data_IF_194117925740
#
_entry.id   IF_194117925740
#
_cell.length_a   1.000
_cell.length_b   1.000
_cell.length_c   1.000
_cell.angle_alpha   90.00
_cell.angle_beta   90.00
_cell.angle_gamma   90.00
#
_symmetry.space_group_name_H-M   'P 1'
#
loop_
_entity.id
_entity.type
_entity.pdbx_description
1 polymer ?
#
# COMPACT_ATOMS: atom_id res chain seq x y z
N UNK A 1 -6.93 70.60 38.99
CA UNK A 1 -7.39 69.40 38.44
C UNK A 1 -6.84 68.36 37.77
N UNK A 2 -6.09 69.12 36.61
CA UNK A 2 -5.22 68.24 35.49
C UNK A 2 -4.04 68.01 35.74
N UNK A 3 -3.42 67.62 36.80
CA UNK A 3 -2.11 66.85 37.02
C UNK A 3 -2.75 64.65 37.93
N UNK A 4 -3.78 64.95 37.74
CA UNK A 4 -4.39 63.13 37.89
C UNK A 4 -4.81 62.16 37.06
N UNK A 5 -4.92 63.05 35.78
CA UNK A 5 -5.93 62.71 34.45
C UNK A 5 -5.30 62.08 33.76
N UNK A 6 -3.90 62.34 33.64
CA UNK A 6 -2.61 62.22 32.57
C UNK A 6 -2.28 60.23 33.08
N UNK A 7 -2.18 60.06 34.13
CA UNK A 7 -1.94 58.38 34.74
C UNK A 7 -2.75 57.31 34.42
N UNK A 8 -3.62 58.03 34.22
CA UNK A 8 -5.12 56.84 34.15
C UNK A 8 -5.27 56.76 32.33
N UNK A 9 -4.96 57.81 31.91
CA UNK A 9 -4.87 57.56 29.85
C UNK A 9 -4.12 56.69 30.02
N UNK A 10 -2.75 56.78 30.55
CA UNK A 10 -1.70 56.05 29.86
C UNK A 10 -1.24 54.48 30.54
N UNK A 11 -2.40 54.53 31.80
CA UNK A 11 -2.53 53.10 32.14
C UNK A 11 -3.63 52.35 31.79
N UNK A 12 -4.47 52.78 31.04
CA UNK A 12 -5.42 51.88 29.74
C UNK A 12 -4.90 52.14 28.39
N UNK A 13 -4.20 52.91 28.11
CA UNK A 13 -3.32 52.87 26.72
C UNK A 13 -2.65 51.70 26.68
N UNK A 14 -1.65 51.38 27.84
CA UNK A 14 -0.78 50.06 27.83
C UNK A 14 -1.64 48.72 28.16
N UNK A 15 -3.03 48.92 28.80
CA UNK A 15 -3.57 47.69 29.06
C UNK A 15 -4.46 47.46 27.67
N UNK A 16 -5.02 47.90 27.05
CA UNK A 16 -5.27 48.30 25.61
C UNK A 16 -4.54 47.56 24.58
N UNK A 17 -3.18 47.90 24.75
CA UNK A 17 -1.93 47.69 23.69
C UNK A 17 -2.02 46.10 24.14
N UNK A 18 -1.08 46.11 25.73
CA UNK A 18 -0.97 44.71 26.23
C UNK A 18 -2.02 43.36 25.28
N UNK A 19 -3.81 43.79 25.31
CA UNK A 19 -5.27 43.43 25.18
C UNK A 19 -4.70 42.99 23.83
N UNK A 20 -4.18 44.03 22.91
CA UNK A 20 -4.23 43.57 21.14
C UNK A 20 -3.55 42.70 21.29
N UNK A 21 -1.86 42.98 21.92
CA UNK A 21 -0.40 41.81 21.49
C UNK A 21 -1.08 40.62 22.15
N UNK A 22 -1.86 40.34 22.93
CA UNK A 22 -2.14 38.83 23.21
C UNK A 22 -3.36 38.43 22.56
N UNK A 23 -4.46 38.85 21.79
CA UNK A 23 -5.45 38.98 20.60
C UNK A 23 -4.68 38.29 19.40
N UNK A 24 -3.34 38.84 19.04
CA UNK A 24 -3.15 38.96 17.91
C UNK A 24 -1.81 37.76 18.44
N UNK A 25 -1.27 37.27 19.57
CA UNK A 25 -0.68 36.20 19.66
C UNK A 25 -1.60 34.83 19.71
N UNK A 26 -2.69 35.24 20.36
CA UNK A 26 -3.66 33.58 20.17
C UNK A 26 -4.50 33.88 18.91
N UNK A 27 -4.35 34.67 17.34
CA UNK A 27 -4.06 34.36 16.79
C UNK A 27 -3.38 33.67 15.49
N UNK A 28 -1.92 34.35 15.94
CA UNK A 28 -1.36 33.61 15.21
C UNK A 28 -0.81 31.78 15.58
N UNK A 29 -1.30 31.78 16.96
CA UNK A 29 -0.78 30.66 17.38
C UNK A 29 -2.19 29.65 17.22
N UNK A 30 -3.12 30.09 16.80
CA UNK A 30 -4.60 29.02 15.73
C UNK A 30 -4.00 28.84 14.91
N UNK A 31 -3.67 29.56 13.98
CA UNK A 31 -3.07 29.60 12.41
C UNK A 31 -1.56 29.12 12.78
N UNK A 32 -1.40 28.79 13.49
CA UNK A 32 0.10 27.68 13.47
C UNK A 32 -0.14 26.44 13.52
N UNK A 33 -1.38 26.53 14.69
CA UNK A 33 -2.22 25.11 14.86
C UNK A 33 -2.89 24.91 13.95
N UNK A 34 -3.51 25.60 13.06
CA UNK A 34 -4.17 25.08 12.43
C UNK A 34 -3.30 24.86 11.36
N UNK A 35 -2.53 25.40 10.63
CA UNK A 35 -1.28 25.18 9.65
C UNK A 35 -0.69 23.62 10.01
N UNK A 36 -0.24 23.47 11.27
CA UNK A 36 0.10 22.14 11.60
C UNK A 36 -0.50 20.86 11.47
N UNK A 37 -2.07 20.99 11.85
CA UNK A 37 -3.15 20.07 11.67
C UNK A 37 -3.52 19.89 9.99
N UNK A 38 -3.28 21.06 9.44
CA UNK A 38 -3.82 20.82 7.92
C UNK A 38 -2.56 20.43 6.50
N UNK A 39 -1.10 20.55 7.90
CA UNK A 39 0.17 19.67 7.20
C UNK A 39 -0.25 17.95 7.30
N UNK A 40 -0.43 17.98 8.66
CA UNK A 40 -0.49 16.64 9.09
C UNK A 40 -1.71 16.00 8.55
N UNK A 41 -2.91 16.27 8.02
CA UNK A 41 -3.71 15.96 7.59
C UNK A 41 -3.75 15.49 6.42
N UNK A 42 -2.27 16.32 5.51
CA UNK A 42 -1.69 15.26 4.66
C UNK A 42 -1.19 14.29 4.28
N UNK A 43 -0.81 13.85 5.27
CA UNK A 43 0.10 12.79 6.12
C UNK A 43 -0.65 11.17 5.79
N UNK A 44 -2.04 11.60 5.84
CA UNK A 44 -2.66 10.08 6.24
C UNK A 44 -2.43 9.25 4.87
N UNK A 45 -2.08 7.87 5.31
CA UNK A 45 -2.63 7.04 4.37
C UNK A 45 -2.67 6.91 3.04
N UNK A 46 -1.73 6.85 2.15
CA UNK A 46 -1.39 7.45 0.46
C UNK A 46 -0.62 6.35 0.28
N UNK A 47 -0.30 5.29 1.25
CA UNK A 47 0.98 3.72 0.72
C UNK A 47 0.41 2.92 0.16
N UNK A 48 0.71 2.96 -1.01
CA UNK A 48 0.63 1.45 -2.11
C UNK A 48 1.33 1.03 -2.14
N UNK A 49 1.32 -0.10 -1.49
CA UNK A 49 2.13 -1.26 -1.32
C UNK A 49 2.57 -2.33 -2.50
N UNK A 50 4.05 -2.39 -3.15
CA UNK A 50 4.25 -3.36 -4.07
C UNK A 50 4.89 -4.40 -3.09
N UNK A 51 4.30 -5.63 -3.36
CA UNK A 51 5.00 -7.15 -2.57
C UNK A 51 4.88 -8.23 -3.43
N UNK A 52 5.15 -9.05 -3.26
CA UNK A 52 5.41 -10.62 -3.93
C UNK A 52 7.07 -10.53 -3.60
N UNK A 53 7.29 -12.88 -4.40
CA UNK A 53 8.10 -12.92 -4.01
C UNK A 53 9.24 -12.52 -4.75
N UNK A 54 10.28 -12.58 -4.52
CA UNK A 54 11.78 -12.33 -5.13
C UNK A 54 11.94 -12.51 -6.65
N UNK A 55 12.41 -12.02 -7.07
CA UNK A 55 12.82 -11.82 -8.92
C UNK A 55 11.09 -11.61 -9.48
N UNK A 56 10.16 -11.50 -8.82
CA UNK A 56 8.73 -10.99 -9.35
C UNK A 56 8.60 -9.27 -10.62
N UNK A 57 9.74 -9.10 -10.13
CA UNK A 57 10.03 -8.18 -10.73
C UNK A 57 9.11 -6.70 -9.99
N UNK A 58 9.02 -6.47 -9.04
CA UNK A 58 8.75 -5.06 -7.98
C UNK A 58 9.39 -4.06 -8.42
N UNK A 59 10.86 -4.02 -8.17
CA UNK A 59 11.64 -3.12 -8.04
C UNK A 59 11.46 -2.46 -9.25
N UNK A 60 11.82 -3.21 -10.57
CA UNK A 60 11.15 -2.82 -12.04
C UNK A 60 10.23 -2.12 -12.24
N UNK A 61 9.09 -2.35 -11.48
CA UNK A 61 7.83 -1.98 -12.02
C UNK A 61 7.64 -0.63 -10.84
N UNK A 62 8.64 -0.93 -9.57
CA UNK A 62 8.80 0.74 -8.96
C UNK A 62 9.46 1.85 -9.86
N UNK A 63 10.83 1.61 -10.09
CA UNK A 63 11.29 2.10 -11.14
C UNK A 63 10.49 3.10 -12.72
N UNK A 64 10.01 2.17 -13.01
CA UNK A 64 9.07 2.75 -14.19
C UNK A 64 7.72 3.53 -13.43
N UNK A 65 7.51 3.29 -12.45
CA UNK A 65 6.34 4.13 -12.18
C UNK A 65 6.86 5.18 -11.97
N UNK A 66 8.30 5.24 -11.09
CA UNK A 66 8.91 7.09 -10.65
C UNK A 66 9.42 7.45 -11.97
N UNK A 67 10.34 7.06 -12.76
CA UNK A 67 11.19 7.16 -14.00
C UNK A 67 10.79 7.44 -15.32
N UNK A 68 9.93 6.48 -15.59
CA UNK A 68 9.50 6.11 -16.87
C UNK A 68 10.41 5.33 -17.50
N UNK A 69 11.94 4.99 -17.08
CA UNK A 69 12.49 4.52 -17.62
C UNK A 69 13.12 3.01 -16.83
N UNK A 70 13.80 2.40 -17.65
CA UNK A 70 14.09 0.86 -17.48
C UNK A 70 15.99 1.15 -16.35
N UNK A 71 16.03 0.42 -14.94
CA UNK A 71 16.61 0.33 -14.40
C UNK A 71 16.97 -1.03 -14.14
N UNK A 72 18.46 -1.94 -13.95
CA UNK A 72 18.71 -3.11 -14.02
C UNK A 72 18.75 -2.96 -12.29
N UNK A 73 18.03 -3.90 -11.60
CA UNK A 73 17.85 -4.32 -10.60
C UNK A 73 18.34 -5.38 -9.81
N UNK A 74 18.54 -5.56 -8.67
CA UNK A 74 19.27 -6.44 -7.92
C UNK A 74 18.28 -7.39 -6.52
N UNK A 75 18.49 -7.97 -5.64
CA UNK A 75 17.35 -8.19 -4.59
C UNK A 75 17.67 -7.07 -3.74
N UNK A 76 16.52 -6.60 -3.30
CA UNK A 76 16.70 -5.37 -2.23
C UNK A 76 16.55 -5.98 -0.93
N UNK A 77 17.66 -5.46 -0.20
CA UNK A 77 17.65 -5.40 0.96
C UNK A 77 16.87 -4.79 2.31
N UNK A 78 16.71 -3.45 1.56
CA UNK A 78 15.31 -2.29 2.51
C UNK A 78 14.76 -1.97 1.35
N UNK A 79 13.29 -1.40 1.99
CA UNK A 79 12.31 -1.20 1.16
C UNK A 79 12.94 0.38 0.64
N UNK A 80 12.11 0.76 -0.69
CA UNK A 80 12.07 1.33 -1.59
C UNK A 80 10.85 2.61 -1.50
N UNK A 81 10.72 3.84 -1.28
CA UNK A 81 9.91 4.72 -0.99
C UNK A 81 10.23 5.38 -2.16
N UNK A 82 8.85 6.17 -2.90
CA UNK A 82 8.81 6.51 -4.01
C UNK A 82 7.25 7.90 -4.07
N UNK A 83 7.43 8.81 -4.24
CA UNK A 83 6.22 9.53 -4.19
C UNK A 83 6.17 9.54 -5.79
N UNK A 84 4.61 9.02 -6.04
CA UNK A 84 4.14 9.65 -7.90
C UNK A 84 2.84 10.35 -7.87
N UNK A 85 2.38 11.28 -8.99
CA UNK A 85 1.49 11.70 -8.80
C UNK A 85 0.58 11.51 -10.08
N UNK A 86 -1.00 10.93 -9.21
CA UNK A 86 -1.90 10.72 -10.42
C UNK A 86 -3.18 11.47 -9.51
N UNK A 87 -3.85 11.78 -10.83
CA UNK A 87 -5.08 13.07 -10.84
C UNK A 87 -4.81 13.85 -9.69
N UNK A 88 -3.60 14.68 -10.04
CA UNK A 88 -3.34 15.84 -8.83
C UNK A 88 -3.05 15.36 -7.01
N UNK A 89 -3.68 14.51 -7.30
CA UNK A 89 -3.02 13.73 -5.59
C UNK A 89 -1.66 12.81 -5.49
N UNK A 90 -0.82 12.90 -4.68
CA UNK A 90 0.19 12.43 -4.19
C UNK A 90 0.24 10.74 -3.65
N UNK A 91 0.72 9.94 -4.82
CA UNK A 91 0.44 8.49 -3.59
C UNK A 91 2.05 8.01 -3.54
N UNK A 92 2.43 7.27 -2.38
CA UNK A 92 3.49 6.82 -2.07
C UNK A 92 3.67 5.15 -2.53
N UNK A 93 4.37 4.73 -2.88
CA UNK A 93 4.96 3.63 -3.47
C UNK A 93 5.52 3.02 -2.75
N UNK A 94 5.84 1.63 -1.87
CA UNK A 94 6.53 1.12 -1.16
C UNK A 94 6.62 0.05 -1.88
N UNK A 95 7.86 -0.16 -2.45
CA UNK A 95 8.43 -1.12 -2.84
C UNK A 95 9.14 -1.99 -1.61
N UNK A 96 8.18 -3.37 -1.57
CA UNK A 96 8.64 -4.18 -0.68
C UNK A 96 9.92 -5.20 -0.78
N UNK A 97 10.84 -5.63 0.05
CA UNK A 97 12.02 -6.53 -0.61
C UNK A 97 11.27 -7.92 -0.56
N UNK A 98 10.77 -9.23 -1.13
CA UNK A 98 10.58 -10.08 -1.77
C UNK A 98 11.16 -11.04 -1.21
N UNK A 99 12.68 -11.01 0.02
CA UNK A 99 13.27 -11.90 0.31
C UNK A 99 12.30 -12.78 1.84
N UNK A 100 12.01 -13.76 1.73
CA UNK A 100 11.19 -14.29 2.97
C UNK A 100 11.46 -13.94 4.39
N UNK A 101 12.45 -13.56 4.95
CA UNK A 101 12.94 -13.19 5.94
C UNK A 101 12.60 -11.27 6.31
N UNK A 102 12.44 -10.79 5.41
CA UNK A 102 12.05 -9.20 5.32
C UNK A 102 11.29 -9.20 5.27
N UNK A 103 9.91 -9.42 4.09
CA UNK A 103 8.86 -9.32 3.64
C UNK A 103 7.99 -9.12 4.56
N UNK A 104 7.87 -10.00 5.31
CA UNK A 104 6.76 -9.66 6.74
C UNK A 104 6.92 -8.41 7.70
N UNK A 105 8.75 -8.21 7.90
CA UNK A 105 8.94 -7.23 8.79
C UNK A 105 8.50 -5.78 7.99
N UNK A 106 8.95 -5.71 6.61
CA UNK A 106 8.54 -4.49 6.01
C UNK A 106 6.99 -4.35 5.31
N UNK A 107 6.16 -5.06 5.23
CA UNK A 107 4.63 -5.34 5.61
C UNK A 107 4.11 -5.04 6.18
N UNK A 108 4.49 -5.22 7.28
CA UNK A 108 3.84 -5.31 8.97
C UNK A 108 4.17 -3.71 8.84
N UNK A 109 5.37 -3.06 9.06
CA UNK A 109 5.67 -1.71 9.14
C UNK A 109 4.59 -0.43 8.26
N UNK A 110 4.14 -0.92 7.08
CA UNK A 110 3.96 0.00 5.88
C UNK A 110 2.06 -0.72 6.13
N UNK A 111 1.43 -1.63 6.57
CA UNK A 111 0.34 -2.57 6.41
C UNK A 111 -1.14 -1.55 6.65
N UNK A 112 -0.43 -0.82 8.55
CA UNK A 112 -1.37 0.01 9.15
C UNK A 112 -1.85 1.44 7.69
N UNK A 113 -1.11 2.08 7.26
CA UNK A 113 -1.45 3.06 6.23
C UNK A 113 -1.19 2.92 4.93
N UNK A 114 -1.32 1.53 4.57
CA UNK A 114 -1.66 1.02 3.45
C UNK A 114 -3.43 1.75 2.52
N UNK A 115 -3.66 2.22 1.57
CA UNK A 115 -4.44 2.59 0.57
C UNK A 115 -4.73 1.77 -0.63
N UNK A 116 -3.86 0.69 -0.90
CA UNK A 116 -4.28 -0.51 -1.97
C UNK A 116 -2.90 -1.51 -2.06
N UNK A 117 -2.98 -2.22 -2.10
CA UNK A 117 -1.62 -2.99 -2.35
C UNK A 117 -1.59 -4.14 -3.72
N UNK A 118 -0.60 -4.36 -4.45
CA UNK A 118 -0.17 -4.87 -5.51
C UNK A 118 0.85 -5.95 -5.80
N UNK A 119 -0.09 -6.97 -5.51
CA UNK A 119 1.07 -8.20 -5.26
C UNK A 119 1.36 -8.69 -6.92
N UNK A 120 2.58 -9.01 -7.08
CA UNK A 120 3.45 -8.73 -8.37
C UNK A 120 3.71 -10.39 -8.29
N UNK A 121 3.38 -10.95 -9.31
CA UNK A 121 3.84 -12.84 -9.77
C UNK A 121 4.48 -12.53 -10.92
N UNK A 122 5.57 -13.36 -10.99
CA UNK A 122 6.37 -13.82 -12.12
C UNK A 122 5.33 -15.07 -12.86
N UNK A 123 4.71 -14.63 -13.66
CA UNK A 123 4.13 -15.30 -14.65
C UNK A 123 4.75 -16.31 -15.52
N UNK A 124 5.76 -16.37 -15.35
CA UNK A 124 6.83 -17.47 -15.97
C UNK A 124 7.17 -18.60 -14.81
N UNK A 125 7.62 -18.07 -14.10
CA UNK A 125 8.15 -18.80 -13.20
C UNK A 125 6.72 -19.26 -12.09
N UNK A 126 5.49 -19.04 -11.74
CA UNK A 126 4.75 -18.84 -11.84
C UNK A 126 4.17 -20.40 -10.90
N UNK A 127 4.38 -21.48 -11.81
CA UNK A 127 3.71 -22.78 -11.95
C UNK A 127 4.82 -23.77 -11.21
N UNK A 128 6.11 -23.07 -11.23
CA UNK A 128 6.97 -23.47 -10.42
C UNK A 128 6.86 -23.41 -8.54
N UNK A 129 6.60 -21.91 -8.38
CA UNK A 129 6.57 -21.39 -6.93
C UNK A 129 5.61 -21.35 -6.46
N UNK A 130 4.14 -21.69 -7.09
CA UNK A 130 2.61 -21.58 -6.75
C UNK A 130 2.26 -21.75 -5.35
N UNK A 131 3.27 -22.60 -4.33
CA UNK A 131 2.85 -22.84 -3.39
C UNK A 131 3.77 -21.50 -2.68
N UNK A 132 4.48 -21.16 -2.66
CA UNK A 132 5.45 -20.32 -1.83
C UNK A 132 4.51 -18.59 -2.35
N UNK A 133 4.07 -18.50 -3.38
CA UNK A 133 3.14 -17.17 -3.68
C UNK A 133 1.93 -17.29 -3.28
N UNK A 134 1.35 -18.99 -2.82
CA UNK A 134 -0.33 -18.84 -2.31
C UNK A 134 -0.14 -18.93 -0.81
N UNK A 135 1.12 -19.59 -0.33
CA UNK A 135 1.62 -19.18 0.97
C UNK A 135 1.26 -17.82 1.45
N UNK A 136 2.34 -17.17 1.21
CA UNK A 136 2.70 -15.79 1.25
C UNK A 136 1.41 -14.73 1.02
N UNK A 137 0.75 -15.11 -0.44
CA UNK A 137 -0.39 -14.60 -0.38
C UNK A 137 -1.70 -14.91 0.59
N UNK A 138 -1.77 -16.11 0.91
CA UNK A 138 -2.91 -16.44 2.05
C UNK A 138 -2.51 -15.76 3.33
N UNK A 139 -1.15 -15.17 3.65
CA UNK A 139 -1.13 -14.62 4.71
C UNK A 139 -1.38 -13.39 4.87
N UNK A 140 -0.79 -12.58 3.91
CA UNK A 140 -1.63 -11.24 3.40
C UNK A 140 -2.96 -10.80 3.65
N UNK A 141 -3.57 -11.98 3.08
CA UNK A 141 -5.24 -11.77 2.38
C UNK A 141 -5.69 -11.86 4.40
N UNK A 142 -5.24 -12.89 4.54
CA UNK A 142 -6.04 -13.59 6.35
C UNK A 142 -5.60 -12.13 7.36
N UNK A 143 -4.64 -11.63 6.81
CA UNK A 143 -4.09 -10.35 7.82
C UNK A 143 -5.13 -8.95 7.57
N UNK A 144 -5.44 -8.64 6.09
CA UNK A 144 -5.94 -7.60 5.72
C UNK A 144 -7.53 -7.77 5.88
N UNK A 145 -7.70 -8.96 5.60
CA UNK A 145 -9.31 -8.82 5.56
C UNK A 145 -10.06 -8.86 7.62
N UNK A 146 -9.36 -9.19 8.09
CA UNK A 146 -10.00 -9.32 9.31
C UNK A 146 -9.76 -7.92 10.00
N UNK A 147 -8.89 -6.71 8.96
CA UNK A 147 -8.65 -5.62 9.77
C UNK A 147 -9.29 -4.38 8.65
N UNK A 148 -8.84 -4.42 7.40
CA UNK A 148 -8.98 -3.28 6.70
C UNK A 148 -10.19 -4.09 5.75
N UNK A 149 -10.72 -3.26 4.82
CA UNK A 149 -11.41 -3.27 3.64
C UNK A 149 -10.02 -2.69 2.42
N UNK A 150 -8.81 -2.92 1.52
CA UNK A 150 -8.46 -2.29 0.91
C UNK A 150 -8.88 -3.30 -0.95
N UNK A 151 -8.37 -2.13 -1.72
CA UNK A 151 -8.45 -2.88 -3.03
C UNK A 151 -6.93 -3.61 -3.24
N UNK A 152 -7.03 -4.67 -3.71
CA UNK A 152 -5.96 -5.13 -4.05
C UNK A 152 -5.54 -5.70 -5.62
N UNK A 153 -4.58 -5.55 -5.91
CA UNK A 153 -4.35 -6.04 -7.44
C UNK A 153 -3.31 -6.97 -7.67
N UNK A 154 -3.75 -8.47 -7.92
CA UNK A 154 -2.94 -9.37 -8.25
C UNK A 154 -2.12 -9.02 -9.97
N UNK A 155 -0.69 -8.53 -9.99
CA UNK A 155 -0.29 -7.95 -10.99
C UNK A 155 0.70 -9.01 -11.63
N UNK A 156 0.32 -9.55 -12.83
CA UNK A 156 0.75 -10.94 -13.71
C UNK A 156 2.06 -10.57 -14.62
N UNK A 157 3.04 -10.28 -14.11
CA UNK A 157 4.11 -9.48 -14.87
C UNK A 157 5.05 -10.43 -15.29
N UNK A 158 6.10 -9.70 -16.06
CA UNK A 158 6.56 -10.66 -17.21
C UNK A 158 6.42 -11.18 -18.54
N UNK A 159 4.86 -10.75 -18.82
CA UNK A 159 3.87 -11.24 -20.24
C UNK A 159 5.01 -10.94 -21.67
N UNK A 160 5.55 -10.59 -21.96
CA UNK A 160 6.97 -9.80 -22.63
C UNK A 160 7.85 -11.40 -22.76
N UNK A 161 7.54 -12.65 -21.95
CA UNK A 161 8.26 -13.85 -22.12
C UNK A 161 7.17 -14.85 -22.66
N UNK A 162 7.79 -15.74 -23.37
CA UNK A 162 6.65 -16.62 -23.92
C UNK A 162 6.25 -18.15 -23.33
N UNK A 163 6.70 -18.11 -21.85
CA UNK A 163 6.05 -18.88 -20.90
C UNK A 163 5.31 -18.43 -19.71
N UNK A 164 4.93 -16.79 -19.84
CA UNK A 164 4.19 -16.09 -19.09
C UNK A 164 2.58 -17.03 -19.10
N UNK A 165 2.17 -17.26 -18.08
CA UNK A 165 1.07 -17.43 -17.75
C UNK A 165 -0.25 -16.05 -17.62
N UNK A 166 -1.37 -15.99 -18.48
CA UNK A 166 -2.20 -14.77 -18.21
C UNK A 166 -3.26 -15.34 -17.40
N UNK A 167 -3.48 -13.78 -16.86
CA UNK A 167 -4.51 -13.62 -15.32
C UNK A 167 -5.49 -14.87 -14.87
N UNK A 168 -5.94 -15.43 -16.16
CA UNK A 168 -6.97 -16.63 -16.03
C UNK A 168 -6.75 -17.58 -15.37
N UNK A 169 -5.69 -17.85 -15.83
CA UNK A 169 -4.73 -19.17 -15.32
C UNK A 169 -3.96 -19.09 -14.24
N UNK A 170 -3.82 -18.05 -13.81
CA UNK A 170 -2.67 -17.57 -12.46
C UNK A 170 -3.93 -17.64 -11.85
N UNK A 171 -5.26 -17.09 -11.48
CA UNK A 171 -6.56 -16.85 -10.80
C UNK A 171 -7.10 -18.31 -10.77
N UNK A 172 -7.33 -18.95 -11.16
CA UNK A 172 -7.70 -20.45 -11.43
C UNK A 172 -6.81 -20.96 -11.10
N UNK A 173 -5.24 -21.70 -10.49
CA UNK A 173 -4.52 -21.58 -10.06
C UNK A 173 -4.39 -21.48 -8.44
N UNK A 174 -4.12 -20.32 -8.26
CA UNK A 174 -3.96 -19.39 -7.08
C UNK A 174 -5.53 -20.05 -6.37
N UNK A 175 -6.85 -20.04 -6.72
CA UNK A 175 -7.75 -20.10 -6.40
C UNK A 175 -8.01 -22.08 -5.72
N UNK A 176 -8.01 -22.43 -6.49
CA UNK A 176 -7.17 -23.85 -6.07
C UNK A 176 -6.40 -24.32 -5.06
N UNK A 177 -5.32 -23.22 -4.96
CA UNK A 177 -4.28 -23.78 -4.16
C UNK A 177 -4.30 -23.16 -2.83
N UNK A 178 -5.34 -21.83 -2.36
CA UNK A 178 -5.61 -21.43 -1.50
C UNK A 178 -6.76 -22.37 -1.18
N UNK A 179 -7.61 -22.52 -1.88
CA UNK A 179 -8.36 -23.57 -1.11
C UNK A 179 -7.90 -24.69 -0.15
N UNK A 180 -6.33 -25.14 -0.90
CA UNK A 180 -6.18 -26.34 -0.34
C UNK A 180 -5.61 -25.46 0.82
N UNK A 181 -4.62 -24.78 0.91
CA UNK A 181 -3.64 -24.45 2.13
C UNK A 181 -5.28 -23.64 3.41
N UNK A 182 -6.31 -23.16 2.85
CA UNK A 182 -7.19 -22.78 4.30
C UNK A 182 -7.74 -23.76 4.86
N UNK A 183 -7.66 -25.12 4.02
CA UNK A 183 -8.36 -25.87 4.74
C UNK A 183 -6.63 -27.01 5.89
N UNK A 184 -6.11 -27.04 4.97
CA UNK A 184 -4.94 -27.62 5.84
C UNK A 184 -4.46 -27.20 6.91
N UNK A 185 -4.71 -25.61 7.14
CA UNK A 185 -4.33 -25.01 8.66
C UNK A 185 -5.57 -25.12 9.29
N UNK A 186 -7.27 -24.94 8.69
CA UNK A 186 -8.15 -25.53 9.67
C UNK A 186 -8.02 -26.54 10.50
N UNK A 187 -7.73 -27.56 9.39
CA UNK A 187 -7.75 -29.01 10.61
C UNK A 187 -5.90 -29.34 11.25
N UNK A 188 -5.00 -28.37 11.07
CA UNK A 188 -4.19 -28.70 11.85
C UNK A 188 -4.71 -27.74 13.17
N UNK A 189 -5.64 -27.31 13.12
CA UNK A 189 -6.03 -26.35 14.37
C UNK A 189 -7.32 -27.00 15.16
N UNK A 190 -7.72 -27.75 14.42
CA UNK A 190 -8.99 -28.97 14.86
C UNK A 190 -8.42 -29.77 16.12
N UNK A 191 -6.85 -30.05 15.35
CA UNK A 191 -6.32 -30.81 16.04
C UNK A 191 -5.54 -30.15 17.34
N UNK A 192 -5.16 -29.00 17.74
CA UNK A 192 -4.43 -28.34 18.55
C UNK A 192 -5.39 -27.04 19.34
N UNK A 193 -5.74 -27.32 20.33
CA UNK A 193 -6.45 -26.24 21.29
C UNK A 193 -6.23 -24.73 21.58
N UNK A 194 -5.43 -24.73 20.27
CA UNK A 194 -4.68 -23.14 19.97
C UNK A 194 -6.05 -22.08 20.15
N UNK A 195 -5.64 -21.12 20.70
CA UNK A 195 -6.42 -19.92 21.10
C UNK A 195 -5.92 -18.84 20.27
N UNK A 196 -5.83 -19.13 18.83
CA UNK A 196 -5.19 -17.99 17.84
C UNK A 196 -6.52 -17.26 17.43
N UNK A 197 -6.27 -16.37 17.22
CA UNK A 197 -7.52 -15.22 16.40
C UNK A 197 -7.58 -15.87 14.89
N UNK A 198 -8.36 -16.64 14.42
CA UNK A 198 -7.98 -17.17 12.95
C UNK A 198 -9.20 -16.67 12.09
N UNK A 199 -8.90 -16.16 11.15
CA UNK A 199 -9.71 -15.28 10.27
C UNK A 199 -9.63 -16.75 9.18
N UNK A 200 -10.95 -17.46 8.71
CA UNK A 200 -11.61 -17.80 7.74
C UNK A 200 -11.51 -17.31 6.30
N UNK A 201 -10.45 -17.66 5.54
CA UNK A 201 -10.68 -17.04 4.33
C UNK A 201 -11.44 -17.24 3.16
N UNK A 202 -12.44 -16.67 3.14
CA UNK A 202 -13.69 -16.30 2.51
C UNK A 202 -15.01 -17.42 2.98
N UNK A 203 -15.35 -17.99 2.13
CA UNK A 203 -16.87 -18.64 2.63
C UNK A 203 -16.14 -20.11 2.93
N UNK A 204 -16.59 -20.74 4.08
CA UNK A 204 -16.63 -22.25 4.71
C UNK A 204 -17.34 -23.55 3.85
N UNK A 205 -18.49 -22.85 3.20
CA UNK A 205 -19.22 -24.10 2.61
C UNK A 205 -19.03 -23.73 0.96
N UNK A 206 -18.23 -23.09 0.46
CA UNK A 206 -17.46 -23.14 -0.81
C UNK A 206 -16.64 -23.10 -1.20
N UNK A 207 -15.78 -23.49 -2.39
CA UNK A 207 -14.56 -23.62 -2.52
C UNK A 207 -14.25 -22.26 -3.07
N UNK A 208 -12.67 -21.82 -2.50
CA UNK A 208 -12.25 -20.38 -2.30
C UNK A 208 -12.40 -19.41 -3.58
N UNK A 209 -12.96 -18.30 -3.51
CA UNK A 209 -13.22 -17.90 -5.32
C UNK A 209 -12.61 -16.24 -4.37
N UNK A 210 -11.83 -15.20 -5.30
CA UNK A 210 -11.20 -13.93 -4.71
C UNK A 210 -12.69 -13.00 -4.69
N UNK A 211 -13.48 -13.42 -5.19
CA UNK A 211 -14.76 -12.76 -4.97
C UNK A 211 -15.66 -13.11 -3.57
N UNK A 212 -15.19 -13.92 -2.89
CA UNK A 212 -15.35 -13.93 -1.43
C UNK A 212 -14.81 -13.52 -0.66
N UNK A 213 -13.92 -12.47 -0.69
CA UNK A 213 -13.19 -11.66 0.24
C UNK A 213 -13.91 -10.46 0.48
N UNK A 214 -13.66 -9.62 1.70
CA UNK A 214 -14.18 -8.89 1.86
C UNK A 214 -13.77 -7.29 1.41
N UNK A 215 -12.10 -7.32 0.37
CA UNK A 215 -11.53 -6.86 0.32
C UNK A 215 -11.73 -7.20 -1.59
N UNK A 216 -11.87 -5.71 -2.22
CA UNK A 216 -11.74 -6.05 -3.87
C UNK A 216 -10.57 -6.47 -4.31
N UNK A 217 -10.75 -7.82 -5.29
CA UNK A 217 -9.13 -8.30 -5.65
C UNK A 217 -9.25 -8.22 -7.64
N UNK A 218 -9.08 -7.67 -8.21
CA UNK A 218 -8.63 -7.35 -9.50
C UNK A 218 -7.42 -8.22 -10.14
N UNK A 219 -6.72 -8.69 -10.93
CA UNK A 219 -5.70 -9.41 -11.83
C UNK A 219 -5.85 -8.30 -13.20
N UNK A 220 -4.31 -8.29 -13.65
CA UNK A 220 -4.12 -7.57 -14.95
C UNK A 220 -2.80 -7.93 -15.01
N UNK A 221 -2.50 -7.79 -16.55
CA UNK A 221 -0.96 -8.48 -16.90
C UNK A 221 -0.37 -7.23 -17.02
N UNK A 222 0.98 -7.63 -16.62
CA UNK A 222 1.79 -6.48 -17.13
C UNK A 222 3.29 -6.77 -17.99
N UNK A 223 4.06 -5.71 -18.12
CA UNK A 223 6.07 -6.11 -19.10
C UNK A 223 6.31 -5.18 -18.28
N UNK A 224 6.65 -4.92 -17.15
CA UNK A 224 7.90 -3.78 -16.92
C UNK A 224 9.74 -3.70 -17.64
N UNK A 225 9.77 -5.15 -18.06
CA UNK A 225 10.48 -5.21 -19.14
C UNK A 225 10.37 -4.29 -20.94
N UNK A 226 11.21 -3.75 -21.30
CA UNK A 226 11.04 -3.74 -22.12
C UNK A 226 12.72 -3.71 -22.85
N UNK A 227 12.72 -4.35 -24.31
CA UNK A 227 14.03 -4.48 -25.51
C UNK A 227 14.58 -2.96 -25.53
N UNK A 228 13.97 -1.94 -25.46
CA UNK A 228 13.96 -0.70 -26.26
C UNK A 228 14.09 0.22 -24.93
N UNK A 229 14.50 0.94 -24.80
CA UNK A 229 14.19 2.45 -23.63
C UNK A 229 12.76 2.98 -24.10
N UNK A 230 13.01 3.22 -25.37
CA UNK A 230 12.00 4.45 -26.13
C UNK A 230 10.25 3.83 -26.21
N UNK A 231 10.78 2.35 -26.33
CA UNK A 231 9.09 1.41 -25.96
C UNK A 231 8.57 1.82 -24.79
N UNK A 232 7.16 2.30 -24.71
CA UNK A 232 6.75 2.46 -23.49
C UNK A 232 6.69 1.17 -22.46
N UNK A 233 6.48 1.16 -21.40
CA UNK A 233 6.26 -0.64 -20.98
C UNK A 233 4.90 -1.16 -20.85
N UNK A 234 4.18 -1.97 -20.92
CA UNK A 234 3.16 -2.45 -20.94
C UNK A 234 2.65 -2.48 -18.96
N UNK A 235 2.56 -1.36 -18.78
CA UNK A 235 2.00 -0.98 -17.75
C UNK A 235 0.87 -0.37 -17.27
N UNK A 236 -0.53 -0.30 -18.50
CA UNK A 236 -1.16 0.72 -18.88
C UNK A 236 -2.42 0.29 -17.62
N UNK A 237 -2.28 -1.25 -17.48
CA UNK A 237 -3.64 -1.50 -16.82
C UNK A 237 -3.55 -1.33 -15.03
N UNK A 238 -1.92 -0.92 -14.46
CA UNK A 238 -1.29 -0.80 -12.99
C UNK A 238 -1.68 0.05 -13.26
N UNK A 239 -1.47 1.57 -14.45
CA UNK A 239 -1.57 2.97 -13.83
C UNK A 239 -2.88 3.31 -14.03
N UNK A 240 -4.14 2.25 -15.04
CA UNK A 240 -5.45 2.60 -14.80
C UNK A 240 -5.86 1.67 -13.13
N UNK A 241 -5.21 1.14 -12.96
CA UNK A 241 -5.94 0.48 -11.25
C UNK A 241 -5.10 1.47 -10.27
N UNK A 242 -4.11 2.24 -10.20
CA UNK A 242 -4.08 2.92 -9.55
C UNK A 242 -5.14 4.72 -9.37
N UNK A 243 -5.54 5.02 -10.77
CA UNK A 243 -6.62 5.86 -10.77
C UNK A 243 -7.56 5.66 -10.02
N UNK A 244 -8.24 4.17 -10.15
CA UNK A 244 -9.37 3.52 -9.52
C UNK A 244 -9.03 4.15 -7.90
N UNK A 245 -7.78 3.33 -7.42
CA UNK A 245 -7.84 3.84 -6.07
C UNK A 245 -7.78 5.17 -5.08
N UNK A 246 -7.57 5.65 -5.86
CA UNK A 246 -8.19 7.18 -5.28
C UNK A 246 -9.48 7.61 -5.18
#
# INVERSE_FOLDING_TARGET
MEKHMKPLLQENANSELIGILVAVLAIVITLVILFAIWRRRKSVGQNIILTGLSDAGKTLIYARLLCSKFVQTHTSVKENIGDINVNNNTLRIVDIPGDERLRYKFFDKYKISAKGIIFVIDSVTFQKNIRDVAEYLYNLLSDIDGHKKLPILILCNKQDQTMAKGCSVIKSLLEKELNLLRLTKTNQLEATDATSSNVFLGKSNKDFEFDHLNSKVEFAESSAFTKDPETPSQIEALDAWLQNVM
#
